data_IF_040364703257
#
_entry.id   IF_040364703257
#
_cell.length_a   1.000
_cell.length_b   1.000
_cell.length_c   1.000
_cell.angle_alpha   90.00
_cell.angle_beta   90.00
_cell.angle_gamma   90.00
#
_symmetry.space_group_name_H-M   'P 1'
#
loop_
_entity.id
_entity.type
_entity.pdbx_description
1 polymer ?
#
# COMPACT_ATOMS: atom_id res chain seq x y z
N UNK A 1 20.07 3.10 -0.50
CA UNK A 1 18.67 3.66 0.03
C UNK A 1 17.76 2.98 0.19
N UNK A 2 17.14 3.42 1.16
CA UNK A 2 15.67 2.72 1.21
C UNK A 2 14.25 3.02 0.57
N UNK A 3 13.75 2.44 0.34
CA UNK A 3 12.48 2.44 -0.11
C UNK A 3 11.66 1.62 0.04
N UNK A 4 9.90 2.37 0.30
CA UNK A 4 8.47 2.37 0.26
C UNK A 4 7.94 1.37 -0.19
N UNK A 5 7.83 0.44 -0.64
CA UNK A 5 6.62 -0.61 -1.13
C UNK A 5 5.20 -0.50 -0.72
N UNK A 6 4.44 -0.63 -1.41
CA UNK A 6 2.70 -1.29 -0.76
C UNK A 6 2.76 -2.01 -1.72
N UNK A 7 2.30 -3.66 -1.60
CA UNK A 7 1.56 -4.37 -2.39
C UNK A 7 0.05 -4.62 -2.48
N UNK A 8 -0.54 -4.46 -3.13
CA UNK A 8 -2.05 -4.87 -3.78
C UNK A 8 -2.01 -6.53 -3.95
N UNK A 9 -3.02 -7.02 -3.41
CA UNK A 9 -3.47 -7.65 -4.17
C UNK A 9 -4.87 -7.32 -4.84
N UNK A 10 -5.44 -7.63 -6.24
CA UNK A 10 -6.18 -6.30 -7.11
C UNK A 10 -6.23 -5.64 -6.13
N UNK A 11 -7.15 -4.85 -5.45
CA UNK A 11 -7.35 -3.84 -5.19
C UNK A 11 -7.17 -3.35 -3.36
N UNK A 12 -6.91 -4.57 -2.87
CA UNK A 12 -6.21 -4.81 -1.63
C UNK A 12 -5.02 -4.55 -1.08
N UNK A 13 -5.29 -3.60 0.07
CA UNK A 13 -3.40 -3.65 0.20
C UNK A 13 -2.69 -4.38 1.13
N UNK A 14 -2.26 -5.36 0.95
CA UNK A 14 -1.70 -6.63 1.92
C UNK A 14 -0.73 -6.32 2.28
N UNK A 15 0.24 -5.80 1.84
CA UNK A 15 2.31 -5.53 2.90
C UNK A 15 2.01 -4.45 2.36
N UNK A 16 3.04 -3.67 3.77
CA UNK A 16 3.36 -2.57 2.93
C UNK A 16 5.10 -2.83 3.83
N UNK A 17 6.01 -2.53 2.95
CA UNK A 17 7.96 -2.65 3.32
C UNK A 17 8.68 -1.39 2.91
N UNK A 18 9.45 -1.74 3.48
CA UNK A 18 10.60 -1.00 3.07
C UNK A 18 11.68 -2.29 2.55
N UNK A 19 12.62 -1.72 1.47
CA UNK A 19 13.62 -2.36 0.88
C UNK A 19 15.02 -1.58 0.27
N UNK A 20 16.03 -2.23 0.45
CA UNK A 20 17.04 -1.56 -0.61
C UNK A 20 16.74 -1.68 -2.32
N UNK A 21 15.73 -2.26 -2.54
CA UNK A 21 15.91 -2.23 -3.77
C UNK A 21 16.50 -1.40 -4.70
N UNK A 22 16.94 -1.37 -5.82
CA UNK A 22 17.06 -0.31 -7.07
C UNK A 22 15.50 0.45 -7.46
N UNK A 23 15.30 0.99 -7.35
CA UNK A 23 13.81 2.10 -8.03
C UNK A 23 13.50 1.64 -9.23
N UNK A 24 14.90 1.80 -10.26
CA UNK A 24 14.48 1.55 -11.55
C UNK A 24 14.11 -0.16 -11.82
N UNK A 25 14.51 -1.20 -10.67
CA UNK A 25 13.57 -2.32 -11.46
C UNK A 25 12.46 -2.43 -11.84
N UNK A 26 12.27 -3.39 -12.65
CA UNK A 26 10.78 -3.91 -13.29
C UNK A 26 9.98 -4.06 -12.08
N UNK A 27 8.50 -3.64 -12.14
CA UNK A 27 7.54 -4.27 -11.07
C UNK A 27 7.85 -5.65 -10.31
N UNK A 28 7.73 -6.68 -11.85
CA UNK A 28 8.03 -8.13 -11.19
C UNK A 28 8.76 -8.34 -10.42
N UNK A 29 10.53 -7.84 -10.82
CA UNK A 29 11.36 -8.45 -10.25
C UNK A 29 11.10 -7.39 -8.72
N UNK A 30 10.91 -6.31 -8.15
CA UNK A 30 11.17 -5.77 -6.98
C UNK A 30 9.74 -7.01 -6.15
N UNK A 31 8.41 -7.53 -6.79
CA UNK A 31 7.29 -8.37 -6.13
C UNK A 31 8.26 -9.76 -6.23
N UNK A 32 9.43 -10.14 -7.18
CA UNK A 32 9.66 -11.18 -6.80
C UNK A 32 10.82 -11.04 -5.29
N UNK A 33 11.68 -10.19 -5.72
CA UNK A 33 12.54 -10.04 -4.11
C UNK A 33 11.40 -9.74 -3.01
N UNK A 34 10.48 -9.16 -3.17
CA UNK A 34 10.62 -8.80 -1.57
C UNK A 34 9.01 -9.69 -0.99
N UNK A 35 7.99 -10.59 -2.33
CA UNK A 35 7.57 -11.73 -1.30
C UNK A 35 8.47 -13.22 -1.31
N UNK A 36 10.15 -13.22 -1.63
CA UNK A 36 10.88 -14.35 -1.60
C UNK A 36 11.30 -13.62 -0.13
N UNK A 37 11.17 -12.57 0.16
CA UNK A 37 12.03 -12.30 1.42
C UNK A 37 11.45 -13.32 2.98
N UNK A 38 12.85 -13.35 3.64
CA UNK A 38 12.28 -14.09 4.99
C UNK A 38 11.14 -13.23 5.71
N UNK A 39 10.64 -12.09 5.94
CA UNK A 39 10.25 -11.11 6.66
C UNK A 39 8.53 -10.82 5.71
N UNK A 40 8.23 -11.58 4.93
CA UNK A 40 7.36 -11.69 4.03
C UNK A 40 6.63 -13.27 4.64
N UNK A 41 4.77 -12.81 4.68
CA UNK A 41 4.13 -13.76 5.49
C UNK A 41 4.25 -14.48 4.75
N UNK A 42 3.94 -16.41 4.75
CA UNK A 42 3.90 -17.35 4.53
C UNK A 42 2.72 -17.36 3.45
N UNK A 43 1.72 -17.05 3.85
CA UNK A 43 0.16 -16.24 3.13
C UNK A 43 0.22 -15.68 2.13
N UNK A 44 0.87 -14.32 2.06
CA UNK A 44 1.13 -13.87 1.00
C UNK A 44 1.84 -14.23 -0.13
N UNK A 45 3.30 -15.36 0.14
CA UNK A 45 3.99 -16.17 -0.51
C UNK A 45 2.48 -17.00 -1.68
N UNK A 46 1.76 -17.59 -0.31
CA UNK A 46 1.25 -18.62 -1.25
C UNK A 46 0.17 -18.26 -2.13
N UNK A 47 -0.29 -17.19 -2.00
CA UNK A 47 -1.49 -16.57 -3.25
C UNK A 47 -0.25 -15.37 -3.91
N UNK A 48 0.67 -15.42 -4.25
CA UNK A 48 1.56 -14.91 -4.78
C UNK A 48 1.84 -15.98 -5.93
N UNK A 49 2.07 -16.98 -5.64
CA UNK A 49 2.39 -18.29 -6.66
C UNK A 49 1.13 -18.58 -7.10
N UNK A 50 0.00 -18.49 -6.58
CA UNK A 50 -1.33 -19.24 -7.08
C UNK A 50 -1.75 -17.97 -8.49
N UNK A 51 -1.61 -16.88 -7.73
CA UNK A 51 -2.49 -15.78 -8.86
C UNK A 51 -1.20 -14.85 -8.91
N UNK A 52 0.22 -14.79 -9.33
CA UNK A 52 1.13 -13.40 -9.62
C UNK A 52 0.05 -12.26 -10.34
N UNK A 53 -0.43 -12.40 -11.43
CA UNK A 53 -1.77 -11.77 -12.22
C UNK A 53 -2.12 -10.48 -11.44
N UNK A 54 -2.70 -10.76 -9.98
CA UNK A 54 -3.24 -10.39 -9.46
C UNK A 54 -2.33 -9.18 -8.39
N UNK A 55 -1.30 -9.11 -8.78
CA UNK A 55 -0.24 -8.69 -7.76
C UNK A 55 0.12 -7.07 -8.42
N UNK A 56 0.12 -5.82 -7.37
CA UNK A 56 0.56 -5.18 -7.83
C UNK A 56 1.63 -4.59 -6.54
N UNK A 57 2.95 -3.80 -7.71
CA UNK A 57 3.32 -2.83 -6.28
C UNK A 57 3.76 -1.37 -7.12
N UNK A 58 3.82 -0.65 -5.79
CA UNK A 58 3.32 0.82 -5.96
C UNK A 58 5.18 1.14 -5.06
N UNK A 59 5.55 2.33 -5.43
CA UNK A 59 6.67 2.70 -4.63
C UNK A 59 6.28 4.08 -3.89
N UNK A 60 6.12 4.03 -2.72
CA UNK A 60 5.04 5.18 -1.83
C UNK A 60 6.04 6.20 -1.59
N UNK A 61 7.61 5.60 -1.39
CA UNK A 61 8.55 6.64 -0.95
C UNK A 61 9.87 6.33 -1.22
N UNK A 62 10.80 7.08 -1.84
CA UNK A 62 11.97 6.47 -2.56
C UNK A 62 13.07 7.50 -1.45
N UNK A 63 14.29 6.84 -1.64
CA UNK A 63 15.33 8.20 -1.18
C UNK A 63 15.45 8.23 0.31
N UNK A 64 15.54 7.09 1.16
CA UNK A 64 14.91 6.92 2.26
C UNK A 64 16.98 7.01 3.16
N UNK A 65 17.53 7.60 3.89
CA UNK A 65 18.72 7.95 4.00
C UNK A 65 19.17 6.78 4.92
N UNK A 66 18.05 6.02 5.69
CA UNK A 66 18.55 4.56 6.83
C UNK A 66 17.11 4.29 6.95
N UNK A 67 17.15 3.36 8.02
CA UNK A 67 16.07 2.49 8.65
C UNK A 67 15.42 2.76 8.90
N UNK A 68 15.78 3.76 10.00
CA UNK A 68 14.74 4.69 11.07
C UNK A 68 13.85 5.57 10.18
N UNK A 69 14.52 5.80 9.50
CA UNK A 69 13.37 7.22 8.78
C UNK A 69 12.50 6.18 7.92
N UNK A 70 12.66 5.33 7.40
CA UNK A 70 11.62 4.07 6.64
C UNK A 70 10.72 3.70 7.57
N UNK A 71 11.00 3.16 8.87
CA UNK A 71 10.09 2.63 9.93
C UNK A 71 9.69 3.51 10.04
N UNK A 72 9.78 4.66 10.48
CA UNK A 72 9.18 5.84 10.98
C UNK A 72 8.12 6.48 9.75
N UNK A 73 8.18 6.51 8.49
CA UNK A 73 7.71 6.03 7.66
C UNK A 73 6.48 5.15 7.08
N UNK A 74 7.10 4.47 7.52
CA UNK A 74 6.36 2.67 7.37
C UNK A 74 5.22 2.67 8.59
N UNK A 75 5.52 3.37 9.53
CA UNK A 75 4.41 3.62 10.82
C UNK A 75 3.11 4.75 10.31
N UNK A 76 3.88 5.93 9.83
CA UNK A 76 3.14 6.77 9.25
C UNK A 76 2.02 6.17 8.66
N UNK A 77 2.50 5.44 7.66
CA UNK A 77 1.70 4.78 6.76
C UNK A 77 0.76 3.64 6.89
N UNK A 78 0.74 2.87 8.43
CA UNK A 78 0.08 2.27 8.69
C UNK A 78 -0.80 2.68 9.64
N UNK A 79 -0.61 3.71 10.74
CA UNK A 79 -1.63 4.88 11.05
C UNK A 79 -2.42 5.90 10.35
N UNK A 80 -2.06 5.89 9.20
CA UNK A 80 -3.15 6.85 8.59
C UNK A 80 -4.33 6.47 8.28
N UNK A 81 -5.34 7.56 9.28
CA UNK A 81 -6.42 6.76 9.18
C UNK A 81 -6.56 7.04 7.63
N UNK A 82 -7.30 5.55 7.20
CA UNK A 82 -8.70 5.54 6.25
C UNK A 82 -9.58 6.77 5.45
N UNK A 83 -9.28 7.40 4.89
CA UNK A 83 -10.06 8.75 4.35
C UNK A 83 -10.97 7.10 3.92
N UNK A 84 -12.22 6.59 4.38
CA UNK A 84 -13.41 6.36 3.44
C UNK A 84 -13.78 7.28 2.81
N UNK A 85 -13.45 7.25 1.62
CA UNK A 85 -14.59 7.83 0.39
C UNK A 85 -14.13 8.29 -1.04
N UNK A 86 -13.61 7.21 -1.36
CA UNK A 86 -13.91 6.78 -2.75
C UNK A 86 -15.56 5.98 -2.87
N UNK A 87 -16.42 6.99 -2.38
CA UNK A 87 -17.99 6.23 -2.98
C UNK A 87 -18.43 7.67 -3.09
N UNK A 88 -18.29 8.27 -4.39
CA UNK A 88 -19.07 9.13 -5.09
C UNK A 88 -18.82 8.67 -6.43
N UNK A 89 -18.95 7.02 -6.89
CA UNK A 89 -19.83 6.74 -8.05
C UNK A 89 -20.35 5.72 -7.33
N UNK A 90 -21.88 6.63 -8.14
CA UNK A 90 -23.20 5.91 -7.26
C UNK A 90 -23.57 6.89 -6.83
N UNK A 91 -24.08 7.75 -6.45
CA UNK A 91 -25.57 8.13 -6.12
C UNK A 91 -26.21 9.40 -7.22
N UNK A 92 -26.34 9.18 -8.28
CA UNK A 92 -26.72 10.38 -9.28
C UNK A 92 -27.77 10.59 -8.76
N UNK A 93 -28.99 11.57 -8.82
CA UNK A 93 -30.25 12.27 -8.72
C UNK A 93 -31.13 12.76 -6.96
N UNK A 94 -30.63 13.71 -6.93
CA UNK A 94 -32.15 14.55 -6.25
C UNK A 94 -31.90 14.82 -4.97
N UNK A 95 -31.70 16.14 -4.95
CA UNK A 95 -32.43 16.88 -3.42
C UNK A 95 -31.54 16.90 -1.98
N UNK A 96 -30.71 18.53 -2.37
CA UNK A 96 -29.99 18.84 -1.19
C UNK A 96 -30.94 19.48 0.20
N UNK A 97 -31.22 18.54 0.65
CA UNK A 97 -31.54 19.35 2.17
C UNK A 97 -30.83 19.04 3.18
N UNK A 98 -30.01 19.98 3.47
CA UNK A 98 -29.77 20.61 5.25
C UNK A 98 -29.54 19.68 6.20
N UNK A 99 -28.83 19.43 7.13
CA UNK A 99 -28.51 19.81 8.29
C UNK A 99 -27.03 20.27 8.82
N UNK A 100 -26.48 20.98 9.50
CA UNK A 100 -25.37 21.20 10.05
C UNK A 100 -25.55 20.59 11.41
N UNK A 101 -25.08 19.93 12.22
CA UNK A 101 -24.89 19.54 13.83
C UNK A 101 -23.86 19.66 14.44
N UNK A 102 -23.70 20.81 14.74
CA UNK A 102 -22.62 20.91 15.75
C UNK A 102 -22.81 19.90 17.11
N UNK A 103 -21.68 19.24 17.55
CA UNK A 103 -21.57 19.49 18.65
C UNK A 103 -20.47 19.48 19.48
N UNK A 104 -20.56 19.88 21.09
CA UNK A 104 -19.61 20.64 21.69
C UNK A 104 -18.49 19.65 22.44
#
# INVERSE_FOLDING_TARGET
>A
MYHIYQIYQSEELVLTTYHTINPNCSDTTKLDIIINSPATLNSIVDSYFKQPDQFKIVTAKTNLNNALEANEYLEFLNNKPINTTIIKTINNYNNISILKKRFI
#
